data_IF_370599053804
#
_entry.id   IF_370599053804
#
_cell.length_a   1.000
_cell.length_b   1.000
_cell.length_c   1.000
_cell.angle_alpha   90.00
_cell.angle_beta   90.00
_cell.angle_gamma   90.00
#
_symmetry.space_group_name_H-M   'P 1'
#
loop_
_entity.id
_entity.type
_entity.pdbx_description
1 polymer ?
#
# COMPACT_ATOMS: atom_id res chain seq x y z
N UNK A 1 -2.83 13.01 -8.27
CA UNK A 1 -1.24 12.84 -9.02
C UNK A 1 -0.64 12.35 -10.49
N UNK A 2 0.27 13.44 -10.94
CA UNK A 2 0.20 12.91 -11.89
C UNK A 2 1.80 11.92 -11.92
N UNK A 3 1.66 10.37 -12.72
CA UNK A 3 2.84 9.79 -12.47
C UNK A 3 3.75 9.85 -13.08
N UNK A 4 3.49 10.61 -13.84
CA UNK A 4 4.70 10.92 -14.93
C UNK A 4 5.55 12.07 -14.09
N UNK A 5 5.50 12.95 -12.99
CA UNK A 5 5.83 14.19 -12.85
C UNK A 5 6.36 13.93 -11.01
N UNK A 6 5.56 13.33 -10.33
CA UNK A 6 5.33 12.77 -8.91
C UNK A 6 5.03 14.09 -8.45
N UNK A 7 4.83 15.08 -8.86
CA UNK A 7 4.36 16.43 -7.99
C UNK A 7 3.00 16.74 -7.40
N UNK A 8 2.69 17.87 -7.19
CA UNK A 8 1.66 18.51 -6.52
C UNK A 8 1.44 19.81 -7.02
N UNK A 9 1.66 20.36 -7.99
CA UNK A 9 2.11 21.85 -9.17
C UNK A 9 1.34 22.80 -8.64
N UNK A 10 0.15 22.30 -8.30
CA UNK A 10 -1.19 23.47 -8.35
C UNK A 10 -1.04 24.74 -7.37
N UNK A 11 0.00 24.63 -6.88
CA UNK A 11 0.34 26.18 -6.09
C UNK A 11 1.17 27.02 -6.66
N UNK A 12 1.39 26.70 -8.30
CA UNK A 12 2.25 27.47 -9.25
C UNK A 12 1.15 28.13 -9.92
N UNK A 13 -0.40 27.58 -9.72
CA UNK A 13 -1.72 28.37 -10.59
C UNK A 13 -2.33 29.05 -9.80
N UNK A 14 -2.26 29.42 -8.42
CA UNK A 14 -2.80 29.94 -7.29
C UNK A 14 -3.74 29.06 -6.51
N UNK A 15 -3.82 27.48 -6.96
CA UNK A 15 -4.71 26.46 -6.70
C UNK A 15 -3.59 25.15 -5.51
N UNK A 16 -4.82 24.62 -4.45
CA UNK A 16 -4.17 23.66 -4.01
C UNK A 16 -5.09 22.20 -4.56
N UNK A 17 -4.07 21.50 -4.08
CA UNK A 17 -4.31 20.30 -4.47
C UNK A 17 -5.95 19.36 -4.29
N UNK A 18 -6.37 19.30 -4.65
CA UNK A 18 -8.28 19.70 -4.51
C UNK A 18 -8.69 18.04 -4.49
N UNK A 19 -8.21 16.66 -4.94
CA UNK A 19 -8.39 15.82 -4.62
C UNK A 19 -7.74 14.45 -3.47
N UNK A 20 -7.60 15.09 -2.40
CA UNK A 20 -6.76 14.59 -1.27
C UNK A 20 -5.13 14.56 -1.31
N UNK A 21 -4.73 14.95 -2.32
CA UNK A 21 -3.25 14.78 -2.71
C UNK A 21 -2.73 15.58 -1.58
N UNK A 22 -3.19 16.23 -0.67
CA UNK A 22 -1.69 17.27 0.34
C UNK A 22 -2.31 16.15 1.56
N UNK A 23 -3.89 15.64 1.62
CA UNK A 23 -4.10 14.93 2.89
C UNK A 23 -3.04 13.83 3.04
N UNK A 24 -3.29 12.84 1.80
CA UNK A 24 -2.56 11.68 1.40
C UNK A 24 -1.22 11.51 1.94
N UNK A 25 -0.51 12.49 1.23
CA UNK A 25 0.92 12.98 1.08
C UNK A 25 1.35 13.07 2.74
N UNK A 26 0.50 14.38 3.61
CA UNK A 26 1.27 14.40 5.16
C UNK A 26 0.78 13.18 5.95
N UNK A 27 -0.13 12.08 5.52
CA UNK A 27 -0.03 11.15 6.13
C UNK A 27 1.11 9.93 6.02
N UNK A 28 1.50 10.09 4.83
CA UNK A 28 2.40 9.11 3.84
C UNK A 28 3.87 9.55 4.97
N UNK A 29 4.09 10.83 4.62
CA UNK A 29 5.76 11.35 4.56
C UNK A 29 6.00 12.65 6.10
N UNK A 30 4.59 12.57 6.65
CA UNK A 30 4.46 13.91 7.83
C UNK A 30 4.28 15.00 6.82
N UNK A 31 3.62 16.02 7.63
CA UNK A 31 3.71 17.72 7.69
C UNK A 31 4.80 18.60 6.98
N UNK A 32 5.75 18.17 7.66
CA UNK A 32 6.65 19.04 7.32
C UNK A 32 7.48 18.61 5.98
N UNK A 33 7.44 17.65 5.71
CA UNK A 33 7.76 17.13 4.21
C UNK A 33 6.95 17.48 2.97
N UNK A 34 5.39 17.38 3.50
CA UNK A 34 4.36 17.39 2.80
C UNK A 34 4.47 18.98 1.92
N UNK A 35 4.72 20.35 3.58
CA UNK A 35 4.62 21.77 3.74
C UNK A 35 5.87 21.90 2.25
N UNK A 36 6.92 21.40 2.88
CA UNK A 36 7.94 21.50 1.47
C UNK A 36 7.88 21.63 0.16
N UNK A 37 7.35 20.36 -0.24
CA UNK A 37 7.04 19.44 -1.34
C UNK A 37 5.42 20.72 -1.87
N UNK A 38 4.62 21.05 -1.25
CA UNK A 38 3.32 21.34 -1.85
C UNK A 38 3.51 22.65 -2.07
N UNK A 39 4.26 23.39 -1.26
CA UNK A 39 4.17 24.97 -1.39
C UNK A 39 5.20 24.93 -2.27
N UNK A 40 6.08 24.19 -2.22
CA UNK A 40 7.44 24.91 -3.52
C UNK A 40 6.96 24.02 -4.63
N UNK A 41 5.90 23.72 -4.19
CA UNK A 41 5.61 23.16 -6.09
C UNK A 41 6.88 22.00 -6.66
N UNK A 42 7.34 21.47 -5.80
CA UNK A 42 8.37 20.41 -5.74
C UNK A 42 7.92 19.22 -6.74
N UNK A 43 9.09 19.11 -7.54
CA UNK A 43 8.81 18.02 -8.60
C UNK A 43 9.54 16.74 -7.68
N UNK A 44 9.48 15.48 -7.51
CA UNK A 44 10.58 14.84 -6.79
C UNK A 44 11.13 13.64 -7.87
N UNK A 45 12.05 13.19 -8.02
CA UNK A 45 12.55 12.14 -8.84
C UNK A 45 12.36 10.58 -8.42
N UNK A 46 12.36 10.04 -8.86
CA UNK A 46 12.43 8.60 -8.55
C UNK A 46 12.67 8.01 -6.88
N UNK A 47 14.55 8.31 -6.95
CA UNK A 47 14.75 8.21 -5.91
C UNK A 47 14.57 8.86 -4.82
N UNK A 48 14.06 10.06 -4.96
CA UNK A 48 13.41 10.97 -3.76
C UNK A 48 12.26 10.46 -3.38
N UNK A 49 11.07 9.61 -4.37
CA UNK A 49 10.08 9.54 -3.39
C UNK A 49 10.19 8.02 -2.92
N UNK A 50 11.09 7.51 -3.41
CA UNK A 50 11.83 5.82 -2.50
C UNK A 50 11.96 6.12 -1.42
N UNK A 51 13.07 7.29 -1.32
CA UNK A 51 13.41 7.49 -0.01
C UNK A 51 13.13 8.33 1.13
N UNK A 52 11.17 8.82 0.48
CA UNK A 52 10.52 9.21 1.61
C UNK A 52 9.23 8.25 1.69
N UNK A 53 9.44 6.93 1.15
CA UNK A 53 8.07 6.30 0.90
C UNK A 53 7.14 6.36 0.57
N UNK A 54 7.13 7.01 -0.59
CA UNK A 54 6.32 7.15 -1.31
C UNK A 54 5.51 6.00 -2.50
N UNK A 55 7.18 5.92 -2.94
CA UNK A 55 7.23 4.82 -4.11
C UNK A 55 8.07 3.38 -3.02
N UNK A 56 7.35 2.13 -3.19
CA UNK A 56 7.78 1.38 -2.30
C UNK A 56 9.13 0.16 -2.93
N UNK A 57 9.11 0.37 -4.65
CA UNK A 57 10.29 -0.02 -5.62
C UNK A 57 10.92 1.19 -6.32
N UNK A 58 11.92 0.94 -6.60
CA UNK A 58 12.77 1.71 -7.84
C UNK A 58 13.85 0.87 -8.42
N UNK A 59 13.84 1.08 -9.70
CA UNK A 59 14.13 0.00 -10.48
C UNK A 59 14.61 1.00 -11.71
N UNK A 60 15.28 0.15 -12.79
CA UNK A 60 15.71 1.15 -14.36
C UNK A 60 14.30 0.78 -15.04
N UNK A 61 14.26 1.66 -15.77
CA UNK A 61 13.11 1.28 -17.00
C UNK A 61 12.83 0.43 -17.74
N UNK A 62 14.13 -0.27 -17.94
CA UNK A 62 14.43 -1.67 -18.25
C UNK A 62 13.61 -2.26 -17.79
N UNK A 63 13.92 -2.73 -16.78
CA UNK A 63 13.31 -3.55 -15.56
C UNK A 63 12.52 -3.83 -14.79
N UNK A 64 11.63 -2.51 -15.35
CA UNK A 64 10.49 -1.92 -14.55
C UNK A 64 9.10 -3.18 -15.14
N UNK A 65 9.09 -4.44 -16.33
CA UNK A 65 8.30 -5.09 -16.39
C UNK A 65 8.87 -6.03 -15.22
N UNK A 66 9.97 -6.72 -15.39
CA UNK A 66 10.18 -7.73 -14.41
C UNK A 66 10.07 -7.11 -13.24
N UNK A 67 10.36 -6.60 -12.67
CA UNK A 67 9.89 -6.31 -11.11
C UNK A 67 8.47 -6.28 -11.18
N UNK A 68 7.59 -5.74 -12.12
CA UNK A 68 6.64 -5.65 -11.96
C UNK A 68 5.96 -7.30 -11.81
N UNK A 69 6.21 -7.99 -13.04
CA UNK A 69 5.72 -9.57 -13.01
C UNK A 69 6.56 -10.22 -11.54
N UNK A 70 7.60 -10.11 -10.99
CA UNK A 70 7.99 -10.51 -9.67
C UNK A 70 7.08 -9.94 -8.66
N UNK A 71 6.88 -9.09 -8.63
CA UNK A 71 5.58 -8.40 -7.42
C UNK A 71 4.06 -9.12 -7.85
N UNK A 72 3.82 -9.10 -8.90
CA UNK A 72 2.09 -9.80 -9.12
C UNK A 72 2.37 -11.37 -8.78
N UNK A 73 3.65 -12.20 -9.45
CA UNK A 73 3.80 -13.31 -8.65
C UNK A 73 4.12 -13.44 -7.17
N UNK A 74 4.35 -12.63 -6.56
CA UNK A 74 4.92 -12.71 -4.83
C UNK A 74 3.25 -12.77 -4.31
N UNK A 75 2.40 -11.27 -4.84
CA UNK A 75 0.87 -10.90 -4.71
C UNK A 75 0.12 -12.33 -4.74
N UNK A 76 0.19 -13.17 -5.91
CA UNK A 76 -0.50 -14.13 -6.47
C UNK A 76 -0.28 -15.60 -5.79
N UNK A 77 1.15 -15.45 -5.05
CA UNK A 77 1.21 -16.56 -4.46
C UNK A 77 0.55 -16.54 -2.60
N UNK A 78 -0.30 -15.53 -2.14
CA UNK A 78 -0.77 -15.90 -1.08
C UNK A 78 -2.23 -15.78 -0.71
N UNK A 79 -2.85 -15.48 -0.02
CA UNK A 79 -4.39 -16.12 -0.03
C UNK A 79 -5.17 -14.39 -0.43
N UNK A 80 -5.64 -14.75 -1.52
CA UNK A 80 -6.44 -13.27 -1.97
C UNK A 80 -7.35 -13.00 -1.00
N UNK A 81 -8.05 -13.74 -0.34
CA UNK A 81 -8.89 -13.23 1.08
C UNK A 81 -8.22 -12.49 1.73
N UNK A 82 -7.33 -13.39 2.56
CA UNK A 82 -6.13 -12.74 3.52
C UNK A 82 -5.41 -11.09 3.04
N UNK A 83 -5.29 -11.14 1.72
CA UNK A 83 -4.88 -9.56 1.00
C UNK A 83 -5.79 -8.43 1.22
N UNK A 84 -7.22 -9.07 0.57
CA UNK A 84 -8.65 -8.14 0.79
C UNK A 84 -8.77 -8.19 1.92
N UNK A 85 -8.57 -8.47 3.11
CA UNK A 85 -9.09 -8.34 4.41
C UNK A 85 -8.02 -7.28 4.86
N UNK A 86 -6.60 -7.48 5.15
CA UNK A 86 -5.59 -6.97 5.37
C UNK A 86 -5.55 -5.83 5.09
N UNK A 87 -5.76 -5.27 3.57
CA UNK A 87 -5.80 -4.22 2.73
C UNK A 87 -6.61 -3.19 3.44
N UNK A 88 -8.40 -4.01 3.68
CA UNK A 88 -9.19 -3.19 4.60
C UNK A 88 -9.26 -2.75 5.40
N UNK A 89 -8.92 -3.89 6.52
CA UNK A 89 -8.30 -2.99 8.00
C UNK A 89 -7.54 -1.73 7.40
N UNK A 90 -6.42 -2.11 6.84
CA UNK A 90 -5.30 -1.16 6.79
C UNK A 90 -5.77 0.20 6.80
N UNK A 91 -6.39 0.15 5.42
CA UNK A 91 -7.65 1.65 5.18
C UNK A 91 -8.37 1.89 6.57
N UNK A 92 -9.11 0.88 7.25
CA UNK A 92 -10.15 1.78 8.13
C UNK A 92 -9.27 2.05 9.44
N UNK A 93 -8.17 1.76 9.60
CA UNK A 93 -7.08 1.83 10.96
C UNK A 93 -6.84 3.05 10.43
N UNK A 94 -6.36 4.03 9.30
CA UNK A 94 -5.24 5.42 8.91
C UNK A 94 -5.80 6.07 9.86
N UNK A 95 -7.02 6.59 10.30
CA UNK A 95 -7.39 7.61 11.23
C UNK A 95 -8.07 6.96 12.49
N UNK A 96 -8.01 5.18 12.93
CA UNK A 96 -8.95 4.99 14.08
C UNK A 96 -7.62 5.06 14.95
N UNK A 97 -7.99 4.90 16.75
CA UNK A 97 -6.90 5.02 17.84
C UNK A 97 -6.27 3.43 17.61
N UNK A 98 -4.77 3.13 18.21
CA UNK A 98 -4.25 1.96 18.43
C UNK A 98 -5.28 0.98 18.78
N UNK A 99 -6.09 1.66 20.01
CA UNK A 99 -6.86 0.12 20.53
C UNK A 99 -8.22 -0.32 19.31
N UNK A 100 -8.91 0.91 18.72
CA UNK A 100 -9.84 0.21 17.82
C UNK A 100 -9.16 -0.75 16.56
N UNK A 101 -7.92 -0.19 16.33
CA UNK A 101 -7.12 -1.09 15.37
C UNK A 101 -7.16 -2.36 15.29
N UNK A 102 -6.73 -2.66 16.85
CA UNK A 102 -6.00 -3.45 17.70
C UNK A 102 -7.33 -4.33 17.40
N UNK A 103 -8.84 -4.29 17.62
CA UNK A 103 -10.14 -4.41 17.76
C UNK A 103 -10.77 -5.10 16.38
N UNK A 104 -10.46 -4.25 15.40
CA UNK A 104 -10.50 -4.47 14.19
C UNK A 104 -9.99 -5.75 13.44
N UNK A 105 -8.40 -5.52 13.80
CA UNK A 105 -8.01 -6.48 13.91
C UNK A 105 -8.32 -8.35 14.04
N UNK A 106 -8.52 -8.02 15.18
CA UNK A 106 -9.07 -9.15 15.85
C UNK A 106 -10.19 -9.72 15.37
N UNK A 107 -11.18 -8.79 14.85
CA UNK A 107 -12.14 -9.24 14.14
C UNK A 107 -11.72 -9.75 13.09
N UNK A 108 -11.06 -9.42 11.84
CA UNK A 108 -10.85 -9.88 10.73
C UNK A 108 -9.96 -11.14 10.76
N UNK A 109 -8.97 -11.26 11.67
CA UNK A 109 -8.03 -12.28 11.95
C UNK A 109 -9.55 -13.52 12.75
N UNK A 110 -10.19 -13.21 13.29
CA UNK A 110 -11.53 -14.42 13.38
C UNK A 110 -12.16 -14.57 12.59
N UNK A 111 -12.38 -14.35 11.45
CA UNK A 111 -12.95 -14.39 9.91
C UNK A 111 -12.43 -15.10 9.29
N UNK A 112 -10.92 -14.85 9.31
CA UNK A 112 -10.23 -15.44 8.04
C UNK A 112 -10.07 -16.99 8.66
N UNK A 113 -9.68 -17.25 10.05
CA UNK A 113 -9.59 -18.56 10.65
C UNK A 113 -10.72 -19.72 10.75
N UNK A 114 -11.94 -19.30 10.35
CA UNK A 114 -12.97 -19.96 9.58
C UNK A 114 -12.50 -20.42 7.94
N UNK A 115 -11.89 -19.62 7.73
CA UNK A 115 -11.77 -19.79 5.59
C UNK A 115 -11.52 -20.95 5.45
N UNK A 116 -11.42 -22.01 3.88
CA UNK A 116 -11.01 -22.52 3.16
C UNK A 116 -9.77 -22.02 3.04
N UNK A 117 -9.45 -21.15 2.53
CA UNK A 117 -7.84 -20.39 2.41
C UNK A 117 -7.11 -20.27 3.67
N UNK A 118 -7.54 -20.18 4.75
CA UNK A 118 -6.87 -20.68 6.14
C UNK A 118 -6.45 -21.81 6.50
N UNK A 119 -7.51 -23.01 6.07
CA UNK A 119 -7.56 -24.25 6.17
C UNK A 119 -6.27 -24.97 5.19
N UNK A 120 -6.03 -24.74 3.56
CA UNK A 120 -5.29 -24.51 3.21
C UNK A 120 -3.80 -24.51 3.15
N UNK A 121 -3.88 -23.22 3.87
CA UNK A 121 -2.81 -22.50 4.19
C UNK A 121 -1.59 -23.69 5.47
N UNK A 122 -2.76 -23.30 6.51
CA UNK A 122 -2.19 -24.60 7.72
C UNK A 122 -1.96 -26.12 7.10
N UNK A 123 -2.67 -26.48 6.05
CA UNK A 123 -2.21 -28.43 5.88
C UNK A 123 -1.39 -27.83 4.51
N UNK A 124 -0.96 -27.02 4.10
CA UNK A 124 -0.45 -26.95 2.89
C UNK A 124 1.56 -26.54 3.42
N UNK A 125 1.31 -25.91 4.96
CA UNK A 125 2.56 -25.56 5.28
C UNK A 125 2.91 -27.11 5.94
N UNK A 126 2.06 -27.59 6.88
CA UNK A 126 2.33 -29.04 7.08
C UNK A 126 2.84 -29.77 6.25
N UNK A 127 2.10 -30.41 5.35
CA UNK A 127 2.62 -30.68 3.81
C UNK A 127 3.89 -30.98 3.08
N UNK A 128 4.67 -29.12 3.47
CA UNK A 128 5.99 -28.82 2.84
C UNK A 128 5.45 -29.06 0.97
N UNK A 129 3.89 -28.25 0.99
CA UNK A 129 3.94 -27.94 -0.39
C UNK A 129 3.51 -26.69 -0.92
N UNK A 130 3.31 -26.17 -1.69
CA UNK A 130 2.36 -24.82 -2.11
C UNK A 130 1.21 -24.78 -2.26
N UNK A 131 0.87 -23.86 -1.24
CA UNK A 131 -0.82 -23.35 -1.23
C UNK A 131 -1.64 -23.12 -2.79
N UNK A 132 -2.77 -23.52 -2.32
CA UNK A 132 -3.55 -23.61 -3.22
C UNK A 132 -4.99 -22.49 -3.48
N UNK A 133 -4.57 -21.52 -3.07
CA UNK A 133 -5.85 -20.84 -2.49
C UNK A 133 -6.77 -20.21 -3.67
N UNK A 134 -8.38 -20.50 -3.13
CA UNK A 134 -9.24 -19.99 -3.67
C UNK A 134 -10.10 -18.42 -3.43
N UNK A 135 -9.61 -17.67 -2.52
CA UNK A 135 -9.89 -16.69 -2.09
C UNK A 135 -11.49 -16.73 -1.08
N UNK A 136 -11.45 -18.13 -0.65
CA UNK A 136 -12.75 -18.27 0.26
C UNK A 136 -12.73 -19.19 1.76
#
# INVERSE_FOLDING_TARGET
MCIRDRSLPEMKIGMIPGSGGSARLAKMIGISRTKNIIMRGKRLSGEEAYQLGIACEIVEKSELENMTKKIVKELISVSPLAQRTIKSVLNATQNATLHTSIDLEGEAYGRLRSSNDFKEGVESFSEKRLPSYKGN
#
